data_IF_180669873520
#
_entry.id   IF_180669873520
#
_cell.length_a   1.000
_cell.length_b   1.000
_cell.length_c   1.000
_cell.angle_alpha   90.00
_cell.angle_beta   90.00
_cell.angle_gamma   90.00
#
_symmetry.space_group_name_H-M   'P 1'
#
loop_
_entity.id
_entity.type
_entity.pdbx_description
1 polymer ?
#
# COMPACT_ATOMS: atom_id res chain seq x y z
N UNK A 1 63.68 -39.86 -2.29
CA UNK A 1 63.00 -40.92 -1.71
C UNK A 1 61.80 -40.66 -1.75
N UNK A 2 60.84 -41.13 -2.84
CA UNK A 2 60.02 -42.53 -2.94
C UNK A 2 58.66 -42.36 -1.83
N UNK A 3 57.45 -42.33 -2.14
CA UNK A 3 57.07 -42.92 -3.12
C UNK A 3 55.11 -42.70 -2.79
N UNK A 4 54.60 -41.72 -3.96
CA UNK A 4 53.63 -42.79 -4.80
C UNK A 4 52.46 -43.41 -4.03
N UNK A 5 51.24 -43.02 -4.37
CA UNK A 5 50.16 -44.10 -5.21
C UNK A 5 49.13 -42.62 -5.27
N UNK A 6 48.48 -43.08 -6.46
CA UNK A 6 47.24 -42.06 -7.15
C UNK A 6 46.13 -43.32 -7.29
N UNK A 7 45.43 -43.10 -7.93
CA UNK A 7 44.42 -42.85 -9.22
C UNK A 7 42.79 -42.76 -8.68
N UNK A 8 42.66 -41.54 -9.57
CA UNK A 8 41.12 -41.90 -10.51
C UNK A 8 40.19 -42.30 -9.87
N UNK A 9 38.94 -41.49 -10.23
CA UNK A 9 37.94 -41.81 -10.87
C UNK A 9 36.20 -41.77 -10.58
N UNK A 10 35.39 -40.82 -10.09
CA UNK A 10 33.91 -41.33 -10.81
C UNK A 10 33.44 -39.85 -11.00
N UNK A 11 33.13 -39.36 -11.99
CA UNK A 11 32.00 -38.40 -12.68
C UNK A 11 30.77 -38.44 -11.43
N UNK A 12 29.97 -37.18 -10.87
CA UNK A 12 28.68 -37.23 -11.54
C UNK A 12 28.32 -35.92 -11.84
N UNK A 13 27.34 -35.12 -12.34
CA UNK A 13 27.01 -34.39 -13.12
C UNK A 13 26.36 -33.15 -12.22
N UNK A 14 25.81 -32.01 -12.45
CA UNK A 14 25.23 -31.36 -12.09
C UNK A 14 24.73 -30.71 -10.87
N UNK A 15 25.32 -29.49 -11.19
CA UNK A 15 25.23 -28.22 -9.33
C UNK A 15 26.80 -27.31 -9.71
N UNK A 16 26.89 -26.28 -10.84
CA UNK A 16 27.76 -25.41 -10.42
C UNK A 16 27.07 -24.34 -11.01
N UNK A 17 26.38 -23.32 -9.83
CA UNK A 17 25.84 -22.25 -9.77
C UNK A 17 26.59 -21.31 -10.78
N UNK A 18 25.96 -20.50 -11.97
CA UNK A 18 26.82 -19.69 -12.68
C UNK A 18 27.12 -18.48 -11.65
N UNK A 19 28.28 -18.73 -11.26
CA UNK A 19 29.12 -17.31 -10.78
C UNK A 19 29.35 -16.50 -11.57
N UNK A 20 28.37 -15.25 -11.47
CA UNK A 20 28.40 -14.34 -12.00
C UNK A 20 29.80 -13.47 -11.41
N UNK A 21 30.70 -14.14 -12.41
CA UNK A 21 32.28 -13.37 -12.67
C UNK A 21 32.13 -11.89 -12.17
N UNK A 22 32.68 -11.03 -11.22
CA UNK A 22 32.34 -9.79 -11.22
C UNK A 22 33.72 -8.98 -12.13
N UNK A 23 33.65 -8.72 -13.09
CA UNK A 23 35.07 -8.19 -14.05
C UNK A 23 35.93 -7.32 -12.78
N UNK A 24 36.99 -8.43 -12.74
CA UNK A 24 37.73 -7.69 -11.83
C UNK A 24 38.36 -6.18 -12.59
N UNK A 25 38.16 -5.07 -12.15
CA UNK A 25 38.68 -4.05 -12.71
C UNK A 25 39.46 -3.34 -12.94
N UNK A 26 40.68 -4.16 -12.46
CA UNK A 26 42.23 -4.15 -12.44
C UNK A 26 42.80 -5.23 -13.51
N UNK A 27 42.01 -5.78 -13.79
CA UNK A 27 43.16 -6.89 -15.10
C UNK A 27 42.20 -6.52 -16.18
N UNK A 28 42.82 -6.97 -17.40
CA UNK A 28 42.24 -6.72 -19.03
C UNK A 28 42.59 -5.60 -19.58
N UNK A 29 41.66 -5.50 -21.03
CA UNK A 29 42.15 -4.97 -22.04
C UNK A 29 41.50 -3.11 -21.76
N UNK A 30 40.86 -3.60 -20.43
CA UNK A 30 40.07 -1.69 -20.09
C UNK A 30 40.45 -1.34 -19.12
N UNK A 31 41.72 -2.10 -18.51
CA UNK A 31 41.75 -1.36 -16.97
C UNK A 31 42.51 0.04 -17.15
N UNK A 32 42.81 0.24 -18.45
CA UNK A 32 43.09 2.10 -18.02
C UNK A 32 41.60 2.96 -18.47
N UNK A 33 40.86 2.48 -18.88
CA UNK A 33 39.74 3.00 -19.36
C UNK A 33 39.15 3.12 -17.92
N UNK A 34 39.02 2.02 -17.07
CA UNK A 34 38.12 2.09 -15.68
C UNK A 34 39.39 2.91 -14.51
N UNK A 35 40.35 2.91 -15.03
CA UNK A 35 41.40 3.70 -14.18
C UNK A 35 41.06 5.38 -14.02
N UNK A 36 40.69 5.71 -15.98
CA UNK A 36 40.24 6.94 -16.23
C UNK A 36 38.79 7.39 -15.89
N UNK A 37 38.03 6.07 -16.23
CA UNK A 37 36.79 6.40 -15.39
C UNK A 37 36.08 6.85 -13.95
N UNK A 38 37.25 5.55 -13.36
CA UNK A 38 36.93 5.91 -11.70
C UNK A 38 37.66 7.59 -11.57
N UNK A 39 38.73 7.96 -11.77
CA UNK A 39 39.37 9.22 -11.85
C UNK A 39 38.14 10.39 -11.88
N UNK A 40 37.52 9.79 -13.19
CA UNK A 40 36.41 11.16 -13.38
C UNK A 40 35.45 11.03 -12.74
N UNK A 41 35.18 9.97 -12.14
CA UNK A 41 34.16 10.05 -11.11
C UNK A 41 34.29 10.57 -9.78
N UNK A 42 35.53 10.49 -9.18
CA UNK A 42 36.55 10.67 -8.22
C UNK A 42 36.15 12.35 -8.18
N UNK A 43 36.80 13.26 -9.13
CA UNK A 43 36.83 14.42 -9.52
C UNK A 43 35.72 15.17 -9.52
N UNK A 44 34.88 14.74 -10.44
CA UNK A 44 33.28 15.04 -10.44
C UNK A 44 32.44 15.00 -8.76
N UNK A 45 32.83 13.73 -8.27
CA UNK A 45 31.76 13.34 -7.11
C UNK A 45 32.58 14.63 -5.74
N UNK A 46 34.04 14.52 -6.01
CA UNK A 46 34.67 15.94 -5.30
C UNK A 46 34.26 17.07 -5.72
N UNK A 47 34.25 17.71 -6.44
CA UNK A 47 33.61 18.86 -7.13
C UNK A 47 32.20 19.03 -6.88
N UNK A 48 31.22 17.90 -6.53
CA UNK A 48 30.38 18.72 -6.30
C UNK A 48 29.59 18.29 -4.98
N UNK A 49 30.71 17.66 -4.25
CA UNK A 49 30.57 17.11 -2.29
C UNK A 49 29.79 18.27 -1.80
N UNK A 50 29.91 19.63 -1.81
CA UNK A 50 28.92 20.66 -1.09
C UNK A 50 27.50 20.60 -1.58
N UNK A 51 27.36 20.33 -2.53
CA UNK A 51 25.94 19.84 -3.33
C UNK A 51 25.32 18.59 -3.44
N UNK A 52 26.00 17.34 -3.31
CA UNK A 52 25.72 16.26 -2.77
C UNK A 52 25.78 15.82 -0.88
N UNK A 53 26.40 17.05 -0.14
CA UNK A 53 26.43 17.37 1.13
C UNK A 53 24.69 17.94 1.87
N UNK A 54 24.81 18.61 0.74
CA UNK A 54 23.52 19.74 0.81
C UNK A 54 21.81 19.13 0.53
N UNK A 55 22.47 17.70 -0.56
CA UNK A 55 21.29 16.57 -0.64
C UNK A 55 20.72 16.01 0.61
N UNK A 56 21.91 15.25 1.37
CA UNK A 56 22.04 14.65 2.31
C UNK A 56 21.64 15.77 3.56
N UNK A 57 20.19 15.35 3.98
CA UNK A 57 20.02 15.99 5.61
C UNK A 57 21.18 14.94 6.71
N UNK A 58 21.76 16.03 6.56
CA UNK A 58 22.97 15.71 7.72
C UNK A 58 22.30 14.62 8.94
N UNK A 59 22.98 13.51 9.43
CA UNK A 59 21.98 12.49 10.17
C UNK A 59 22.12 13.46 11.58
N UNK A 60 23.07 14.12 11.85
CA UNK A 60 22.66 15.07 12.63
C UNK A 60 20.96 16.22 13.05
N UNK A 61 21.03 16.64 11.85
CA UNK A 61 19.86 17.06 11.64
C UNK A 61 18.67 16.86 11.76
N UNK A 62 18.44 15.55 11.14
CA UNK A 62 17.38 14.03 11.63
C UNK A 62 17.23 14.07 13.05
N UNK A 63 18.59 13.90 13.87
CA UNK A 63 18.40 13.00 14.99
C UNK A 63 18.23 14.76 16.32
N UNK A 64 18.95 15.99 15.75
CA UNK A 64 18.26 16.80 16.47
C UNK A 64 16.97 17.56 16.38
N UNK A 65 16.50 16.98 15.75
CA UNK A 65 14.65 17.57 15.39
C UNK A 65 14.28 16.34 15.95
N UNK A 66 14.87 15.02 16.01
CA UNK A 66 13.75 13.99 17.06
C UNK A 66 14.66 14.30 18.30
N UNK A 67 15.35 14.61 18.63
CA UNK A 67 15.69 15.27 20.14
C UNK A 67 14.58 16.28 20.62
N UNK A 68 14.51 17.58 19.47
CA UNK A 68 13.92 18.33 20.26
C UNK A 68 12.71 18.02 20.04
N UNK A 69 11.88 17.20 19.30
CA UNK A 69 10.44 16.53 19.18
C UNK A 69 10.33 15.76 20.89
N UNK A 70 11.63 15.12 21.14
CA UNK A 70 11.46 14.57 22.74
C UNK A 70 11.65 14.95 23.71
N UNK A 71 12.13 16.42 23.51
CA UNK A 71 12.28 17.50 24.77
C UNK A 71 11.09 17.99 24.99
N UNK A 72 10.08 18.02 23.80
CA UNK A 72 8.76 18.75 23.71
C UNK A 72 8.10 17.85 24.24
N UNK A 73 8.15 16.79 24.00
CA UNK A 73 7.29 15.44 24.83
C UNK A 73 8.10 15.49 26.53
N UNK A 74 8.82 15.71 26.57
CA UNK A 74 9.44 15.81 27.97
C UNK A 74 8.68 16.67 28.79
N UNK A 75 8.81 18.09 28.07
CA UNK A 75 8.78 18.95 28.89
C UNK A 75 6.98 19.34 28.98
N UNK A 76 5.93 18.17 28.28
CA UNK A 76 4.78 18.19 28.90
C UNK A 76 3.90 19.30 27.22
N UNK A 77 4.48 19.66 26.49
CA UNK A 77 4.04 20.36 25.51
C UNK A 77 2.83 19.87 24.35
N UNK A 78 3.42 18.82 24.72
CA UNK A 78 2.36 17.54 23.80
C UNK A 78 1.28 16.59 24.52
N UNK A 79 -0.27 16.89 24.31
CA UNK A 79 -0.82 15.92 24.87
C UNK A 79 -0.84 14.91 24.46
N UNK A 80 -0.08 13.70 25.19
CA UNK A 80 0.05 12.79 24.89
C UNK A 80 -1.23 11.60 24.09
N UNK A 81 -1.43 11.26 23.15
CA UNK A 81 -2.62 10.64 22.96
C UNK A 81 -2.93 9.70 23.97
N UNK A 82 -3.92 10.01 25.12
CA UNK A 82 -4.31 9.20 25.77
C UNK A 82 -3.70 7.45 26.19
N UNK A 83 -2.60 7.40 26.78
CA UNK A 83 -2.11 5.86 27.33
C UNK A 83 -3.27 5.46 27.91
N UNK A 84 -4.65 5.04 27.20
CA UNK A 84 -5.17 4.00 27.66
C UNK A 84 -4.82 2.84 27.16
N UNK A 85 -3.71 1.99 27.73
CA UNK A 85 -2.98 0.56 27.62
C UNK A 85 -3.49 -0.18 26.33
N UNK A 86 -2.29 -0.26 25.27
CA UNK A 86 -2.74 -0.41 23.81
C UNK A 86 -2.89 -1.72 23.83
N UNK A 87 -4.29 -2.25 23.54
CA UNK A 87 -5.02 -3.58 23.10
C UNK A 87 -4.40 -3.96 21.39
N UNK A 88 -3.05 -3.62 21.29
CA UNK A 88 -3.31 -4.13 19.98
C UNK A 88 -3.00 -5.49 19.61
N UNK A 89 -3.25 -6.19 20.83
CA UNK A 89 -3.25 -8.13 20.61
C UNK A 89 -4.85 -7.97 19.55
N UNK A 90 -6.23 -6.34 19.82
CA UNK A 90 -7.14 -6.82 19.50
C UNK A 90 -7.77 -6.81 18.00
N UNK A 91 -7.00 -5.95 17.57
CA UNK A 91 -6.60 -4.89 16.14
C UNK A 91 -6.08 -5.81 15.15
N UNK A 92 -7.04 -5.94 14.54
CA UNK A 92 -7.21 -7.05 13.33
C UNK A 92 -6.98 -5.96 11.62
N UNK A 93 -7.57 -5.00 11.45
CA UNK A 93 -7.26 -4.01 10.22
C UNK A 93 -7.66 -2.72 10.79
N UNK A 94 -6.94 -1.72 9.67
CA UNK A 94 -7.19 -0.39 9.61
C UNK A 94 -8.02 -0.16 8.43
N UNK A 95 -9.33 0.53 8.47
CA UNK A 95 -10.10 0.81 7.74
C UNK A 95 -10.76 2.33 8.00
N UNK A 96 -11.25 3.13 6.50
CA UNK A 96 -11.81 4.17 6.95
C UNK A 96 -13.17 3.72 6.54
N UNK A 97 -14.32 4.15 7.41
CA UNK A 97 -15.74 3.51 7.00
C UNK A 97 -16.40 4.96 6.86
N UNK A 98 -17.13 4.78 5.97
CA UNK A 98 -17.83 5.42 5.06
C UNK A 98 -19.26 5.53 5.28
N UNK A 99 -19.95 7.09 5.25
CA UNK A 99 -21.54 7.31 5.73
C UNK A 99 -22.76 6.17 4.61
N UNK A 100 -22.87 5.25 5.63
CA UNK A 100 -24.18 4.23 4.59
C UNK A 100 -25.14 5.33 4.33
N UNK A 101 -25.72 6.51 4.35
CA UNK A 101 -26.55 6.82 4.28
C UNK A 101 -26.11 7.67 2.90
N UNK A 102 -24.86 8.88 2.71
CA UNK A 102 -24.08 8.80 1.53
C UNK A 102 -24.20 8.26 0.28
N UNK A 103 -23.82 6.54 0.49
CA UNK A 103 -23.48 5.85 -0.14
C UNK A 103 -24.64 5.03 -1.11
N UNK A 104 -25.72 5.17 0.04
CA UNK A 104 -26.98 4.68 -0.98
C UNK A 104 -27.96 5.47 -1.54
N UNK A 105 -27.45 6.97 -1.10
CA UNK A 105 -27.98 8.51 -1.73
C UNK A 105 -27.82 8.38 -2.96
N UNK A 106 -26.02 8.28 -2.93
CA UNK A 106 -25.31 7.69 -4.15
C UNK A 106 -25.54 6.97 -5.37
N UNK A 107 -25.65 5.80 -4.42
CA UNK A 107 -26.26 4.75 -5.46
C UNK A 107 -27.21 4.82 -6.59
N UNK A 108 -28.73 5.24 -5.70
CA UNK A 108 -29.54 5.72 -6.12
C UNK A 108 -30.07 6.87 -7.33
N UNK A 109 -28.94 7.94 -6.98
CA UNK A 109 -28.98 9.01 -8.14
C UNK A 109 -27.87 8.07 -9.22
N UNK A 110 -26.91 7.28 -8.92
CA UNK A 110 -26.38 6.78 -9.59
C UNK A 110 -26.86 6.17 -10.86
N UNK A 111 -28.00 4.95 -10.14
CA UNK A 111 -29.14 4.06 -11.02
C UNK A 111 -30.08 4.76 -11.76
N UNK A 112 -30.46 5.43 -11.43
CA UNK A 112 -31.38 6.59 -12.36
C UNK A 112 -30.62 7.33 -13.31
N UNK A 113 -29.21 7.34 -13.86
CA UNK A 113 -28.09 8.10 -14.58
C UNK A 113 -27.81 6.84 -15.13
N UNK A 114 -27.82 5.66 -14.76
CA UNK A 114 -27.03 4.59 -15.64
C UNK A 114 -28.18 3.42 -15.34
N UNK A 115 -28.80 3.04 -16.92
CA UNK A 115 -29.37 1.75 -16.63
C UNK A 115 -28.84 0.37 -16.58
N UNK A 116 -27.92 0.46 -16.59
CA UNK A 116 -26.99 -1.36 -16.25
C UNK A 116 -27.05 -1.14 -14.85
N UNK A 117 -26.82 0.15 -13.87
CA UNK A 117 -26.71 -0.17 -12.84
C UNK A 117 -28.30 0.10 -12.09
N UNK A 118 -29.47 0.71 -12.45
CA UNK A 118 -30.57 0.27 -12.22
C UNK A 118 -30.98 -0.88 -12.09
N UNK A 119 -30.74 -1.48 -13.74
CA UNK A 119 -30.43 -2.72 -13.13
C UNK A 119 -30.03 -4.09 -12.13
N UNK A 120 -28.96 -3.51 -11.96
CA UNK A 120 -27.65 -4.03 -10.98
C UNK A 120 -28.99 -4.02 -9.59
N UNK A 121 -29.40 -2.90 -9.14
CA UNK A 121 -29.64 -2.71 -8.20
C UNK A 121 -30.91 -3.14 -7.70
N UNK A 122 -31.88 -3.85 -9.16
CA UNK A 122 -33.22 -4.00 -9.09
C UNK A 122 -33.40 -5.28 -8.36
N UNK A 123 -34.81 -5.35 -7.03
CA UNK A 123 -34.39 -5.78 -6.75
C UNK A 123 -33.38 -6.65 -5.36
N UNK A 124 -32.02 -5.54 -5.25
CA UNK A 124 -31.52 -6.30 -3.96
C UNK A 124 -31.79 -4.85 -2.78
N UNK A 125 -32.22 -5.62 -1.94
CA UNK A 125 -32.41 -4.79 -0.72
C UNK A 125 -31.27 -4.26 0.29
N UNK A 126 -30.60 -3.02 -0.54
CA UNK A 126 -29.48 -2.32 -0.10
C UNK A 126 -29.82 -1.88 1.27
N UNK A 127 -30.81 -1.64 1.66
CA UNK A 127 -31.36 -1.32 2.73
C UNK A 127 -31.12 -2.57 3.78
N UNK A 128 -31.28 -3.53 3.71
CA UNK A 128 -30.92 -5.05 4.92
C UNK A 128 -29.43 -5.10 5.05
N UNK A 129 -28.47 -5.29 3.58
CA UNK A 129 -27.44 -5.42 3.38
C UNK A 129 -26.57 -4.27 3.48
N UNK A 130 -26.69 -3.38 2.79
CA UNK A 130 -25.90 -2.17 3.05
C UNK A 130 -25.84 -1.63 4.26
N UNK A 131 -25.45 -2.74 5.68
CA UNK A 131 -25.31 -1.94 7.23
C UNK A 131 -24.13 -1.17 7.46
N UNK A 132 -22.54 -1.32 6.93
CA UNK A 132 -21.64 -0.97 7.36
C UNK A 132 -20.83 -0.46 5.60
N UNK A 133 -20.15 0.07 5.55
CA UNK A 133 -19.02 0.51 4.47
C UNK A 133 -17.85 0.92 4.60
N UNK A 134 -16.95 0.30 4.52
CA UNK A 134 -15.43 0.92 4.78
C UNK A 134 -14.47 0.21 3.83
N UNK A 135 -13.65 1.24 3.93
CA UNK A 135 -12.46 1.17 2.98
C UNK A 135 -11.07 0.35 3.66
N UNK A 136 -11.01 -0.66 3.15
CA UNK A 136 -9.83 -1.75 4.37
C UNK A 136 -8.21 -0.62 3.73
N UNK A 137 -7.67 -0.33 4.61
CA UNK A 137 -6.16 0.26 4.19
C UNK A 137 -5.48 -0.86 4.65
N UNK A 138 -4.97 -1.48 5.61
CA UNK A 138 -4.34 -2.54 5.55
C UNK A 138 -5.35 -3.70 6.80
N UNK A 139 -5.02 -5.10 6.58
CA UNK A 139 -5.13 -6.28 6.96
C UNK A 139 -4.15 -6.69 7.45
N UNK A 140 -3.93 -6.89 8.89
CA UNK A 140 -3.38 -7.78 9.68
C UNK A 140 -2.71 -8.72 8.88
N UNK A 141 -3.12 -9.67 8.76
CA UNK A 141 -3.09 -10.85 8.33
C UNK A 141 -1.99 -10.76 6.64
N UNK A 142 -2.59 -10.11 6.12
CA UNK A 142 -1.37 -9.54 4.75
C UNK A 142 -0.39 -8.70 4.82
N UNK A 143 -0.25 -7.47 5.91
CA UNK A 143 0.27 -6.29 5.66
C UNK A 143 1.28 -6.86 7.45
N UNK A 144 0.86 -7.27 8.00
CA UNK A 144 1.81 -7.34 9.67
C UNK A 144 0.63 -6.15 10.30
N UNK A 145 1.61 -6.36 11.67
CA UNK A 145 0.42 -5.65 12.55
C UNK A 145 1.56 -4.32 12.25
N UNK A 146 2.93 -4.08 11.86
CA UNK A 146 3.24 -2.53 11.74
C UNK A 146 2.39 -1.50 10.77
N UNK A 147 1.84 -2.20 9.69
CA UNK A 147 1.66 -1.58 8.79
C UNK A 147 0.08 -1.25 8.68
N UNK A 148 -0.68 -2.12 9.99
CA UNK A 148 -1.77 -1.88 10.43
C UNK A 148 -1.87 -0.41 11.85
N UNK A 149 -0.98 -0.06 12.19
CA UNK A 149 -0.30 0.22 13.17
C UNK A 149 0.32 2.00 12.49
N UNK A 150 0.71 1.76 11.56
CA UNK A 150 1.53 3.21 11.12
C UNK A 150 -0.11 4.31 10.61
N UNK A 151 -1.12 3.80 10.55
CA UNK A 151 -2.47 4.77 10.54
C UNK A 151 -2.56 5.02 11.51
N UNK A 152 -2.31 4.86 12.68
CA UNK A 152 -2.25 5.63 14.14
C UNK A 152 -2.34 6.47 14.31
N UNK A 153 -1.33 7.69 13.67
CA UNK A 153 -1.34 8.94 13.60
C UNK A 153 -2.66 9.83 12.86
N UNK A 154 -3.52 8.95 12.07
CA UNK A 154 -4.72 9.22 11.43
C UNK A 154 -6.41 8.87 12.40
N UNK A 155 -5.89 8.29 13.24
CA UNK A 155 -7.25 7.55 14.11
C UNK A 155 -8.28 9.06 14.24
N UNK A 156 -9.48 8.63 14.16
CA UNK A 156 -10.40 9.29 14.32
C UNK A 156 -10.66 10.59 13.49
N UNK A 157 -9.90 10.51 12.50
CA UNK A 157 -9.87 11.81 11.55
C UNK A 157 -10.76 11.46 10.38
N UNK A 158 -11.27 12.69 10.22
CA UNK A 158 -12.03 12.28 8.71
C UNK A 158 -11.44 12.17 7.50
N UNK A 159 -11.46 11.29 6.65
CA UNK A 159 -10.63 11.12 5.08
C UNK A 159 -11.67 11.60 4.16
N UNK A 160 -11.28 12.16 3.50
CA UNK A 160 -12.10 12.73 1.98
C UNK A 160 -11.85 11.12 1.09
N UNK A 161 -12.77 10.50 0.55
CA UNK A 161 -12.39 9.03 -0.26
C UNK A 161 -13.18 9.45 -1.59
N UNK A 162 -12.33 9.31 -2.52
CA UNK A 162 -12.91 9.87 -4.27
C UNK A 162 -13.62 7.90 -4.78
N UNK A 163 -14.89 8.23 -4.69
CA UNK A 163 -15.52 7.17 -5.44
C UNK A 163 -15.14 7.19 -7.15
N UNK A 164 -14.78 6.16 -7.29
CA UNK A 164 -14.18 6.55 -9.26
C UNK A 164 -14.65 5.05 -10.43
N UNK A 165 -15.16 4.15 -9.66
CA UNK A 165 -16.04 3.20 -10.16
C UNK A 165 -16.66 2.79 -9.58
N UNK A 166 -18.46 2.23 -9.95
CA UNK A 166 -18.51 0.59 -9.37
C UNK A 166 -18.35 -0.59 -10.07
N UNK A 167 -17.74 -1.60 -9.68
CA UNK A 167 -17.39 -2.48 -10.06
C UNK A 167 -18.42 -4.23 -9.32
N UNK A 168 -19.49 -4.67 -10.24
CA UNK A 168 -19.99 -5.90 -9.77
C UNK A 168 -20.37 -6.74 -10.86
N UNK A 169 -20.45 -8.37 -9.98
CA UNK A 169 -20.94 -9.29 -10.94
C UNK A 169 -21.87 -9.87 -10.29
N UNK A 170 -22.87 -10.79 -11.15
CA UNK A 170 -24.28 -11.20 -10.19
C UNK A 170 -23.68 -11.74 -8.86
N UNK A 171 -22.64 -11.70 -8.24
CA UNK A 171 -22.36 -12.40 -6.80
C UNK A 171 -21.96 -11.45 -6.13
N UNK A 172 -21.20 -10.12 -6.23
CA UNK A 172 -20.08 -9.63 -5.56
C UNK A 172 -20.27 -7.53 -6.33
N UNK A 173 -20.76 -6.61 -5.29
CA UNK A 173 -20.43 -5.49 -5.82
C UNK A 173 -19.25 -4.16 -5.21
N UNK A 174 -19.12 -3.99 -4.97
CA UNK A 174 -18.01 -2.89 -4.64
C UNK A 174 -17.30 -1.64 -5.59
N UNK A 175 -17.72 -0.69 -4.69
CA UNK A 175 -16.95 0.55 -4.81
C UNK A 175 -15.40 0.64 -4.91
N UNK A 176 -15.00 1.43 -6.67
CA UNK A 176 -13.72 1.22 -6.61
C UNK A 176 -13.23 2.64 -5.93
N UNK A 177 -12.54 2.91 -4.73
CA UNK A 177 -11.96 4.03 -4.45
C UNK A 177 -10.44 4.88 -4.39
N UNK A 178 -10.29 5.97 -4.08
CA UNK A 178 -9.14 6.47 -3.93
C UNK A 178 -9.24 7.11 -3.03
N UNK A 179 -8.41 7.06 -1.41
CA UNK A 179 -8.11 7.77 0.08
C UNK A 179 -7.48 9.09 -0.71
N UNK A 180 -8.12 10.49 -0.56
CA UNK A 180 -7.41 12.29 -0.13
C UNK A 180 -6.19 11.91 1.03
N UNK A 181 -6.30 12.97 1.08
CA UNK A 181 -5.33 13.49 2.50
C UNK A 181 -5.76 13.91 3.13
N UNK A 182 -5.01 13.28 4.40
CA UNK A 182 -5.51 14.26 5.75
C UNK A 182 -4.29 15.28 6.10
N UNK A 183 -4.47 16.40 6.64
CA UNK A 183 -3.35 17.18 7.16
C UNK A 183 -2.22 17.45 5.92
N UNK A 184 -2.81 17.71 4.56
CA UNK A 184 -1.94 17.63 3.71
C UNK A 184 -0.39 16.11 3.77
N UNK A 185 -1.05 15.54 4.27
CA UNK A 185 -0.15 13.60 4.36
C UNK A 185 -1.58 12.97 3.29
N UNK A 186 -1.26 12.25 2.27
CA UNK A 186 -1.60 11.32 1.46
C UNK A 186 -2.07 9.98 2.37
N UNK A 187 -3.79 9.86 2.70
CA UNK A 187 -3.65 8.39 2.88
C UNK A 187 -3.49 7.28 1.62
N UNK A 188 -2.48 6.51 1.83
CA UNK A 188 -2.28 4.92 0.79
C UNK A 188 -2.52 4.16 1.60
N UNK A 189 -3.45 3.38 0.68
CA UNK A 189 -4.07 2.10 1.60
C UNK A 189 -3.01 0.80 1.22
N UNK A 190 -2.60 -0.01 1.65
CA UNK A 190 -2.06 -1.03 1.39
C UNK A 190 -2.68 -1.80 0.24
N UNK A 191 -3.63 -2.21 0.19
CA UNK A 191 -4.72 -2.85 -0.70
C UNK A 191 -4.33 -2.65 -1.94
N UNK A 192 -3.94 -3.50 -2.98
CA UNK A 192 -3.85 -3.14 -4.58
C UNK A 192 -4.87 -2.36 -4.94
N UNK A 193 -5.99 -2.86 -4.79
CA UNK A 193 -7.12 -2.15 -5.18
C UNK A 193 -8.07 -1.67 -3.99
N UNK A 194 -7.88 -0.65 -3.49
CA UNK A 194 -8.68 -0.08 -2.41
C UNK A 194 -10.52 -0.08 -3.01
N UNK A 195 -11.22 -0.69 -2.41
CA UNK A 195 -12.52 -0.66 -2.45
C UNK A 195 -13.55 -0.37 -1.24
N UNK A 196 -14.47 -0.47 -1.34
CA UNK A 196 -15.71 -0.35 -0.34
C UNK A 196 -16.56 -1.84 -1.13
N UNK A 197 -16.72 -2.87 -0.10
CA UNK A 197 -18.03 -3.85 -0.78
C UNK A 197 -19.32 -3.27 -0.44
N UNK A 198 -20.22 -3.09 -1.29
CA UNK A 198 -21.43 -2.85 -1.20
C UNK A 198 -22.74 -3.70 -1.22
N UNK A 199 -22.10 -4.67 -1.87
CA UNK A 199 -23.25 -6.04 -1.95
C UNK A 199 -22.62 -7.53 -2.06
N UNK A 200 -23.02 -8.16 -1.51
CA UNK A 200 -22.72 -9.74 -1.70
C UNK A 200 -23.73 -10.42 -1.59
N UNK A 201 -23.91 -11.78 -2.57
CA UNK A 201 -24.96 -12.66 -2.56
C UNK A 201 -25.00 -13.47 -1.33
N UNK A 202 -26.10 -14.07 -1.34
CA UNK A 202 -26.54 -15.02 0.48
C UNK A 202 -24.64 -16.08 0.07
N UNK A 203 -24.42 -16.00 1.55
CA UNK A 203 -23.47 -17.27 1.70
C UNK A 203 -22.11 -16.69 1.28
N UNK A 204 -21.80 -15.77 0.57
CA UNK A 204 -20.43 -14.89 -0.30
C UNK A 204 -19.65 -14.16 0.71
N UNK A 205 -18.58 -14.07 1.43
CA UNK A 205 -17.97 -13.63 2.34
C UNK A 205 -17.32 -12.07 1.70
N UNK A 206 -17.50 -10.89 2.53
CA UNK A 206 -16.95 -9.56 1.46
C UNK A 206 -15.30 -9.66 1.04
N UNK A 207 -14.74 -10.71 1.89
CA UNK A 207 -13.39 -10.75 1.17
C UNK A 207 -13.19 -11.18 -0.09
N UNK A 208 -13.83 -11.73 -0.57
CA UNK A 208 -14.74 -12.21 -1.89
C UNK A 208 -14.82 -11.13 -3.29
N UNK A 209 -15.09 -9.71 -2.60
CA UNK A 209 -14.69 -8.72 -3.35
C UNK A 209 -13.26 -8.60 -4.03
N UNK A 210 -12.50 -8.98 -3.25
CA UNK A 210 -11.02 -8.46 -4.14
C UNK A 210 -11.09 -9.22 -5.50
N UNK A 211 -11.48 -10.04 -5.90
CA UNK A 211 -11.93 -10.93 -7.08
C UNK A 211 -12.73 -10.02 -7.84
N UNK A 212 -13.01 -9.28 -7.76
CA UNK A 212 -14.03 -7.86 -8.68
C UNK A 212 -13.15 -7.52 -10.16
N UNK A 213 -11.48 -7.22 -9.63
CA UNK A 213 -10.80 -7.03 -10.84
C UNK A 213 -10.87 -8.22 -11.83
N UNK A 214 -10.24 -8.90 -11.28
CA UNK A 214 -10.10 -10.38 -11.76
C UNK A 214 -11.40 -11.00 -12.51
N UNK A 215 -12.51 -10.70 -11.99
CA UNK A 215 -13.66 -11.25 -12.51
C UNK A 215 -13.88 -10.54 -13.80
N UNK A 216 -13.47 -8.99 -13.76
CA UNK A 216 -13.31 -7.84 -15.11
C UNK A 216 -12.85 -8.69 -16.08
N UNK A 217 -11.20 -8.67 -15.63
CA UNK A 217 -10.55 -9.16 -16.74
C UNK A 217 -11.04 -10.59 -17.62
N UNK A 218 -11.73 -11.08 -17.08
CA UNK A 218 -12.31 -12.27 -17.16
C UNK A 218 -14.02 -12.29 -17.92
N UNK A 219 -14.67 -11.11 -18.29
CA UNK A 219 -15.23 -10.66 -18.93
C UNK A 219 -16.88 -10.99 -17.78
N UNK A 220 -16.70 -11.36 -16.05
CA UNK A 220 -17.58 -11.52 -15.32
C UNK A 220 -18.17 -10.73 -14.81
N UNK A 221 -17.49 -9.61 -14.83
CA UNK A 221 -17.89 -8.43 -13.99
C UNK A 221 -17.88 -7.03 -15.05
N UNK A 222 -19.12 -6.19 -14.72
CA UNK A 222 -18.75 -5.23 -15.08
C UNK A 222 -18.51 -3.93 -14.19
N UNK A 223 -17.76 -3.21 -14.52
CA UNK A 223 -17.47 -1.57 -14.33
C UNK A 223 -18.09 -0.54 -14.96
N UNK A 224 -18.26 -0.08 -14.41
CA UNK A 224 -18.94 1.59 -14.74
C UNK A 224 -18.08 2.91 -13.69
N UNK A 225 -17.85 3.37 -14.76
CA UNK A 225 -17.04 4.61 -14.47
C UNK A 225 -17.61 6.12 -13.56
N UNK A 226 -17.26 6.22 -12.77
CA UNK A 226 -17.85 7.48 -12.19
C UNK A 226 -16.92 8.94 -12.14
N UNK A 227 -17.23 9.49 -13.18
CA UNK A 227 -16.68 10.70 -14.12
C UNK A 227 -17.49 12.12 -14.11
N UNK A 228 -17.61 13.28 -13.41
CA UNK A 228 -16.19 12.86 -12.48
C UNK A 228 -16.14 12.61 -11.18
N UNK A 229 -15.25 11.75 -10.73
CA UNK A 229 -15.33 11.42 -8.80
C UNK A 229 -15.87 12.16 -8.09
N UNK A 230 -16.54 11.23 -7.19
CA UNK A 230 -17.41 11.68 -6.02
C UNK A 230 -16.56 11.46 -4.68
N UNK A 231 -16.36 12.34 -4.19
CA UNK A 231 -16.01 12.39 -2.82
C UNK A 231 -16.77 12.46 -1.72
N UNK A 232 -16.89 11.22 -1.00
CA UNK A 232 -17.19 11.02 0.47
C UNK A 232 -16.65 11.25 1.74
N UNK A 233 -16.30 11.66 2.68
CA UNK A 233 -15.88 11.42 4.25
C UNK A 233 -16.13 10.39 4.68
N UNK A 234 -15.24 9.98 5.44
CA UNK A 234 -15.54 8.69 6.10
C UNK A 234 -14.25 8.88 7.26
N UNK A 235 -14.77 8.20 8.15
CA UNK A 235 -13.75 8.60 9.51
C UNK A 235 -12.59 7.02 9.61
N UNK A 236 -11.12 7.51 9.81
CA UNK A 236 -10.12 6.23 9.99
C UNK A 236 -10.19 5.77 11.36
N UNK A 237 -10.90 4.14 11.71
CA UNK A 237 -10.70 3.77 13.02
C UNK A 237 -10.21 1.95 12.36
N UNK A 238 -9.81 1.77 13.70
CA UNK A 238 -9.28 0.24 14.15
C UNK A 238 -10.46 -0.63 14.04
N UNK A 239 -10.48 -1.86 13.85
CA UNK A 239 -11.52 -3.16 13.77
C UNK A 239 -10.42 -4.05 13.88
#
# INVERSE_FOLDING_TARGET
MTSLYGVNGSENPDGVAARRQTLESTKGSYSKEWTNWEKRLQEVLSGNAEYLNAIQVPFDLAVNEVLEQLRAVAKGGISTPSTEKRKFGTIVFAAVTLPVTEIKTFLESFGRKNTIVEDFLKGKDMNNYLRKAHVTLAHKKAHGVTAVASYGVYRNQNVPVDLTALIFSDKLAALEVRPGSVAGEKIISKNQWPHATIWTAEGIAAKEANTLPQLLTEGKATRIDIDPPITISGTLDFY
#
